data_IF_556999408036
#
_entry.id   IF_556999408036
#
_cell.length_a   1.000
_cell.length_b   1.000
_cell.length_c   1.000
_cell.angle_alpha   90.00
_cell.angle_beta   90.00
_cell.angle_gamma   90.00
#
_symmetry.space_group_name_H-M   'P 1'
#
loop_
_entity.id
_entity.type
_entity.pdbx_description
1 polymer ?
#
# COMPACT_ATOMS: atom_id res chain seq x y z
N UNK A 1 -12.22 7.82 -2.03
CA UNK A 1 -10.93 7.71 -1.45
C UNK A 1 -10.38 8.84 -1.46
N UNK A 2 -9.62 9.45 -0.11
CA UNK A 2 -9.90 10.52 0.33
C UNK A 2 -7.83 10.60 0.60
N UNK A 3 -7.74 11.79 -0.08
CA UNK A 3 -5.99 11.79 -0.76
C UNK A 3 -5.51 12.27 0.66
N UNK A 4 -5.96 13.21 1.15
CA UNK A 4 -5.90 13.69 2.22
C UNK A 4 -5.33 12.48 4.00
N UNK A 5 -6.03 11.26 3.50
CA UNK A 5 -6.38 10.31 5.09
C UNK A 5 -5.25 10.28 5.73
N UNK A 6 -4.58 10.20 6.62
CA UNK A 6 -3.72 9.62 7.41
C UNK A 6 -4.47 8.67 8.41
N UNK A 7 -3.78 7.24 8.24
CA UNK A 7 -4.03 6.35 9.22
C UNK A 7 -2.63 6.04 10.59
N UNK A 8 -3.06 5.73 11.94
CA UNK A 8 -2.03 5.44 12.49
C UNK A 8 -2.33 3.83 13.13
N UNK A 9 -0.86 3.54 13.56
CA UNK A 9 -0.39 2.45 13.77
C UNK A 9 0.04 1.77 15.11
N UNK A 10 -0.12 0.60 15.50
CA UNK A 10 -0.04 0.20 16.53
C UNK A 10 1.88 0.71 17.43
N UNK A 11 2.34 0.25 16.17
CA UNK A 11 4.27 0.32 16.20
C UNK A 11 4.44 1.84 16.10
N UNK A 12 3.46 2.78 16.42
CA UNK A 12 3.89 4.45 16.10
C UNK A 12 4.15 5.03 14.94
N UNK A 13 3.81 3.95 13.55
CA UNK A 13 4.21 4.76 12.21
C UNK A 13 2.54 5.39 11.66
N UNK A 14 2.81 5.84 10.55
CA UNK A 14 1.61 6.52 10.04
C UNK A 14 1.65 5.89 8.59
N UNK A 15 0.11 5.98 8.14
CA UNK A 15 0.12 6.15 6.79
C UNK A 15 -0.42 7.15 5.87
N UNK A 16 -0.27 7.63 4.99
CA UNK A 16 -0.43 8.85 4.62
C UNK A 16 -0.78 8.64 2.75
N UNK A 17 -1.93 9.75 2.60
CA UNK A 17 -2.22 9.86 1.25
C UNK A 17 -3.23 8.81 0.39
N UNK A 18 -3.19 9.44 -0.88
CA UNK A 18 -4.50 8.30 -1.54
C UNK A 18 -3.76 6.50 -1.47
N UNK A 19 -2.59 6.54 -1.91
CA UNK A 19 -2.42 5.42 -1.81
C UNK A 19 -1.58 4.52 0.04
N UNK A 20 -1.40 5.42 0.65
CA UNK A 20 -1.47 4.39 2.23
C UNK A 20 -0.21 4.16 2.32
N UNK A 21 0.73 5.27 1.87
CA UNK A 21 1.92 5.57 2.29
C UNK A 21 2.88 5.28 3.70
N UNK A 22 3.38 4.50 4.35
CA UNK A 22 3.91 4.20 5.69
C UNK A 22 4.73 5.11 5.88
N UNK A 23 5.06 6.03 7.02
CA UNK A 23 6.18 6.87 7.37
C UNK A 23 7.36 5.83 7.46
N UNK A 24 7.29 4.71 7.57
CA UNK A 24 8.85 4.29 7.68
C UNK A 24 9.47 4.80 6.54
N UNK A 25 8.56 4.74 5.19
CA UNK A 25 9.20 5.13 3.90
C UNK A 25 10.04 6.53 3.71
N UNK A 26 9.56 7.28 5.13
CA UNK A 26 9.88 8.92 4.42
C UNK A 26 11.46 9.43 4.37
N UNK A 27 12.11 8.86 5.79
CA UNK A 27 13.60 9.06 5.36
C UNK A 27 14.22 8.79 4.14
N UNK A 28 13.78 7.87 3.16
CA UNK A 28 14.37 7.28 2.20
C UNK A 28 13.65 8.27 0.74
N UNK A 29 12.55 8.60 1.01
CA UNK A 29 11.66 9.41 -0.15
C UNK A 29 12.15 10.83 0.12
N UNK A 30 12.60 11.60 1.12
CA UNK A 30 12.97 12.74 1.48
C UNK A 30 14.72 12.61 0.48
N UNK A 31 15.09 11.70 0.75
CA UNK A 31 16.56 11.94 0.06
C UNK A 31 16.41 11.44 -1.56
N UNK A 32 15.26 11.65 -2.00
CA UNK A 32 14.89 11.36 -3.00
C UNK A 32 13.90 12.78 -3.54
N UNK A 33 13.79 13.81 -2.73
CA UNK A 33 12.72 15.45 -2.52
C UNK A 33 11.89 15.06 -2.69
N UNK A 34 11.33 13.81 -2.64
CA UNK A 34 9.52 13.38 -1.62
C UNK A 34 9.33 13.68 -0.84
N UNK A 35 8.86 14.45 -0.26
CA UNK A 35 8.21 14.79 1.37
C UNK A 35 6.61 14.37 1.39
N UNK A 36 6.04 14.26 2.64
CA UNK A 36 4.95 14.22 3.05
C UNK A 36 4.03 15.05 2.57
N UNK A 37 3.87 15.96 2.52
CA UNK A 37 3.16 17.04 1.90
C UNK A 37 2.55 16.47 0.16
N UNK A 38 3.59 16.22 -0.64
CA UNK A 38 3.19 15.82 -1.78
C UNK A 38 2.51 14.41 -1.86
N UNK A 39 3.15 13.55 -1.26
CA UNK A 39 2.02 12.15 -1.04
C UNK A 39 0.60 12.87 -0.67
N UNK A 40 0.04 13.26 0.12
CA UNK A 40 -0.87 14.18 0.56
C UNK A 40 -1.45 14.83 -0.68
N UNK A 41 -0.96 15.45 -1.22
CA UNK A 41 -1.15 16.71 -2.26
C UNK A 41 -1.19 16.37 -3.76
N UNK A 42 -0.36 15.56 -3.99
CA UNK A 42 -0.02 14.86 -5.64
C UNK A 42 -0.79 13.67 -5.62
N UNK A 43 -1.36 13.24 -6.36
CA UNK A 43 -1.99 12.17 -6.15
C UNK A 43 -0.91 10.86 -7.15
N UNK A 44 -0.51 11.97 -8.18
CA UNK A 44 0.56 11.07 -9.23
C UNK A 44 1.62 10.62 -8.48
N UNK A 45 1.93 11.62 -7.61
CA UNK A 45 3.07 11.42 -6.75
C UNK A 45 3.22 9.65 -6.15
N UNK A 46 2.30 10.20 -5.22
CA UNK A 46 1.24 9.16 -4.31
C UNK A 46 1.39 7.56 -4.90
N UNK A 47 0.54 7.69 -6.32
CA UNK A 47 0.40 6.36 -6.88
C UNK A 47 1.85 5.70 -7.13
N UNK A 48 3.27 6.70 -7.68
CA UNK A 48 4.12 6.26 -8.21
C UNK A 48 4.75 6.01 -7.26
N UNK A 49 5.02 6.63 -5.86
CA UNK A 49 5.30 5.82 -4.97
C UNK A 49 5.19 4.86 -3.88
N UNK A 50 3.52 4.23 -3.93
CA UNK A 50 2.93 3.41 -3.89
C UNK A 50 3.29 2.35 -4.54
N UNK A 51 3.48 2.04 -6.15
CA UNK A 51 3.38 1.49 -7.23
C UNK A 51 5.28 0.95 -6.83
N UNK A 52 6.00 1.91 -6.62
CA UNK A 52 7.58 1.56 -6.54
C UNK A 52 7.65 0.14 -5.01
N UNK A 53 6.88 0.75 -4.11
CA UNK A 53 7.25 0.26 -3.12
C UNK A 53 6.43 -1.29 -3.26
N UNK A 54 5.80 -1.49 -3.86
CA UNK A 54 4.60 -2.89 -4.08
C UNK A 54 6.06 -3.32 -5.03
N UNK A 55 6.36 -2.72 -5.88
CA UNK A 55 7.06 -3.40 -6.84
C UNK A 55 8.78 -4.50 -5.45
N UNK A 56 8.84 -3.53 -5.15
CA UNK A 56 10.25 -3.92 -4.00
C UNK A 56 9.69 -5.22 -3.09
N UNK A 57 7.99 -5.37 -2.90
CA UNK A 57 7.88 -6.07 -2.43
C UNK A 57 7.23 -7.54 -2.99
N UNK A 58 7.08 -7.00 -4.08
CA UNK A 58 6.95 -8.29 -5.07
C UNK A 58 8.67 -9.05 -5.44
N UNK A 59 9.54 -8.19 -5.53
CA UNK A 59 10.93 -8.71 -5.82
C UNK A 59 11.15 -9.62 -4.25
N UNK A 60 11.15 -8.96 -3.33
CA UNK A 60 11.22 -10.01 -1.80
C UNK A 60 10.27 -11.09 -1.76
N UNK A 61 8.84 -10.80 -2.21
CA UNK A 61 8.54 -12.29 -1.54
C UNK A 61 8.07 -13.01 -3.09
N UNK A 62 7.91 -12.50 -4.40
CA UNK A 62 7.62 -13.18 -5.41
C UNK A 62 6.32 -12.10 -5.72
N UNK A 63 5.62 -12.87 -6.87
CA UNK A 63 4.31 -12.31 -7.57
C UNK A 63 3.14 -13.03 -6.46
N UNK A 64 2.91 -12.31 -5.49
CA UNK A 64 2.02 -13.17 -4.35
C UNK A 64 0.62 -12.27 -3.70
N UNK A 65 0.37 -12.65 -3.26
CA UNK A 65 -0.51 -11.98 -1.83
C UNK A 65 0.32 -11.63 -0.78
N UNK A 66 1.54 -12.12 -0.42
CA UNK A 66 2.11 -11.85 0.41
C UNK A 66 2.93 -10.52 0.74
N UNK A 67 3.31 -10.47 -1.18
CA UNK A 67 3.79 -8.60 -0.91
C UNK A 67 2.42 -7.75 -1.34
N UNK A 68 1.20 -8.07 -1.38
CA UNK A 68 0.23 -7.22 -0.90
C UNK A 68 0.44 -7.28 0.35
N UNK A 69 0.41 -7.97 0.73
CA UNK A 69 0.35 -8.20 2.64
C UNK A 69 1.48 -7.25 2.93
N UNK A 70 2.69 -7.04 2.79
CA UNK A 70 4.00 -6.34 3.18
C UNK A 70 3.84 -5.20 2.30
N UNK A 71 2.77 -4.60 2.17
CA UNK A 71 2.82 -3.22 1.61
C UNK A 71 2.48 -2.72 2.86
N UNK A 72 1.17 -2.97 3.47
CA UNK A 72 0.51 -2.49 4.91
C UNK A 72 1.69 -3.41 5.80
N UNK A 73 1.74 -4.22 6.06
CA UNK A 73 2.94 -4.74 7.05
C UNK A 73 4.11 -4.64 7.28
N UNK A 74 5.00 -4.76 6.64
CA UNK A 74 6.23 -4.49 6.41
C UNK A 74 6.62 -5.91 5.99
N UNK A 75 7.91 -5.87 6.24
CA UNK A 75 8.88 -7.22 5.51
C UNK A 75 9.22 -8.11 7.25
N UNK A 76 9.13 -7.13 8.25
CA UNK A 76 9.34 -8.24 9.40
C UNK A 76 8.86 -9.65 9.56
N UNK A 77 10.02 -10.71 10.30
CA UNK A 77 9.09 -11.90 10.32
C UNK A 77 8.24 -12.16 11.06
N UNK A 78 8.08 -11.22 12.11
CA UNK A 78 7.03 -11.48 13.20
C UNK A 78 5.61 -10.63 12.47
N UNK A 79 6.00 -9.96 11.85
CA UNK A 79 4.51 -9.35 10.85
C UNK A 79 3.94 -10.33 9.82
N UNK A 80 4.43 -11.88 9.29
CA UNK A 80 3.47 -12.24 8.84
C UNK A 80 2.53 -12.23 9.21
N UNK A 81 2.05 -12.48 9.93
CA UNK A 81 0.06 -12.76 10.34
C UNK A 81 -0.46 -11.35 9.98
N UNK A 82 0.15 -10.05 9.85
CA UNK A 82 -0.42 -8.52 9.65
C UNK A 82 -0.69 -8.63 7.75
N UNK A 83 0.83 -9.47 7.98
CA UNK A 83 0.61 -9.12 6.19
C UNK A 83 -0.36 -10.19 5.79
N UNK A 84 -0.74 -11.35 6.28
CA UNK A 84 -1.97 -12.12 5.75
C UNK A 84 -3.34 -11.81 5.92
N UNK A 85 -3.25 -11.05 7.03
CA UNK A 85 -5.03 -10.14 7.44
C UNK A 85 -5.18 -9.36 6.32
N UNK A 86 -4.24 -8.32 5.86
CA UNK A 86 -4.17 -7.32 4.53
C UNK A 86 -4.14 -7.53 3.57
N UNK A 87 -3.80 -8.85 3.15
CA UNK A 87 -3.67 -9.96 1.76
C UNK A 87 -4.93 -10.42 1.50
N UNK A 88 -5.93 -10.76 2.52
CA UNK A 88 -7.09 -11.53 2.72
C UNK A 88 -7.86 -10.03 2.24
N UNK A 89 -8.32 -9.04 2.82
CA UNK A 89 -8.70 -7.41 2.62
C UNK A 89 -8.73 -7.50 1.67
N UNK A 90 -7.43 -7.18 0.75
CA UNK A 90 -7.52 -6.91 -0.62
C UNK A 90 -7.59 -8.01 -1.56
N UNK A 91 -7.94 -9.12 -1.44
CA UNK A 91 -8.19 -10.29 -2.09
C UNK A 91 -10.04 -10.56 -1.69
N UNK A 92 -10.53 -9.99 -1.00
CA UNK A 92 -12.07 -9.84 -0.53
C UNK A 92 -12.35 -9.00 -1.36
N UNK A 93 -11.87 -7.19 -1.23
CA UNK A 93 -12.30 -6.04 -2.23
C UNK A 93 -11.83 -6.75 -3.99
N UNK A 94 -10.89 -7.31 -4.14
CA UNK A 94 -10.75 -7.85 -5.68
C UNK A 94 -11.61 -8.55 -6.38
N UNK A 95 -12.23 -9.57 -5.68
CA UNK A 95 -13.35 -10.62 -5.93
C UNK A 95 -14.68 -9.97 -6.31
N UNK A 96 -15.10 -8.86 -5.24
CA UNK A 96 -15.75 -7.80 -5.34
C UNK A 96 -16.28 -7.36 -6.25
N UNK A 97 -14.53 -6.64 -7.03
CA UNK A 97 -14.60 -5.70 -8.07
C UNK A 97 -14.97 -6.61 -9.06
N UNK A 98 -14.08 -7.72 -9.10
CA UNK A 98 -14.27 -8.56 -10.32
C UNK A 98 -15.91 -8.65 -10.58
N UNK A 99 -16.67 -9.32 -9.67
CA UNK A 99 -17.84 -9.87 -9.67
C UNK A 99 -18.69 -8.70 -10.42
N UNK A 100 -18.65 -7.24 -9.77
CA UNK A 100 -19.76 -5.95 -10.44
C UNK A 100 -18.92 -6.00 -11.78
N UNK A 101 -17.69 -5.83 -11.95
CA UNK A 101 -17.33 -5.90 -13.21
C UNK A 101 -17.73 -6.99 -14.43
N UNK A 102 -17.66 -8.02 -14.15
CA UNK A 102 -18.37 -9.00 -15.35
C UNK A 102 -19.30 -8.51 -15.18
N UNK A 103 -20.74 -8.61 -14.00
CA UNK A 103 -22.33 -7.86 -14.11
C UNK A 103 -22.22 -6.90 -15.60
N UNK A 104 -21.67 -6.11 -15.26
CA UNK A 104 -21.54 -4.52 -16.56
C UNK A 104 -20.63 -4.82 -17.96
N UNK A 105 -20.32 -6.42 -17.92
CA UNK A 105 -19.59 -6.52 -19.07
C UNK A 105 -17.96 -5.63 -19.68
N UNK A 106 -17.50 -5.43 -18.20
CA UNK A 106 -16.25 -4.38 -18.22
C UNK A 106 -14.84 -4.84 -18.37
N UNK A 107 -15.14 -5.98 -18.94
CA UNK A 107 -13.51 -6.91 -18.39
C UNK A 107 -13.86 -7.46 -20.17
#
# INVERSE_FOLDING_TARGET
>A
MNPYAVGTNHDGTYDVGLMQINSSHFPELERRGINEYQLMTQPCTSIMVGASILSGMIKVYGYNWEAVGAYNAGIKKENYPKRMVYAHKVWAKYQQLKSVARERNDW
#
